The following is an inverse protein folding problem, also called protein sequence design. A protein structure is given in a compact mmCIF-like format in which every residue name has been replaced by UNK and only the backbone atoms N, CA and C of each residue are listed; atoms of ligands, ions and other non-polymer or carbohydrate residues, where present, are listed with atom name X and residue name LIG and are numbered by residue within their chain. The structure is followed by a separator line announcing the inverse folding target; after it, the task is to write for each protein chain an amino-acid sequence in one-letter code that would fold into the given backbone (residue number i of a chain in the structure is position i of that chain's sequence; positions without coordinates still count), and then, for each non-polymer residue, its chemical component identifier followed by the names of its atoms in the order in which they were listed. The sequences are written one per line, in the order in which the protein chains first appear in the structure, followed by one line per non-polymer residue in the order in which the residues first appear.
data_IF_419212738137
#
_entry.id   IF_419212738137
#
_cell.length_a   1.000
_cell.length_b   1.000
_cell.length_c   1.000
_cell.angle_alpha   90.00
_cell.angle_beta   90.00
_cell.angle_gamma   90.00
#
_symmetry.space_group_name_H-M   'P 1'
#
loop_
_entity.id
_entity.type
_entity.pdbx_description
1 polymer ?
#
# COMPACT_ATOMS: atom_id res chain seq x y z
N UNK A 1 -12.85 32.07 -20.95
CA UNK A 1 -12.37 31.32 -20.10
C UNK A 1 -11.80 30.21 -20.07
N UNK A 2 -10.95 29.74 -19.65
CA UNK A 2 -10.13 28.92 -19.83
C UNK A 2 -10.86 27.40 -18.58
N UNK A 3 -10.98 26.52 -19.00
CA UNK A 3 -11.17 25.47 -17.79
C UNK A 3 -10.48 25.33 -16.98
N UNK A 4 -10.32 24.85 -15.78
CA UNK A 4 -9.07 25.26 -15.22
C UNK A 4 -9.13 23.30 -14.84
N UNK A 5 -7.71 22.98 -15.62
CA UNK A 5 -7.57 21.82 -15.72
C UNK A 5 -7.71 20.64 -14.63
N UNK A 6 -8.21 19.88 -14.88
CA UNK A 6 -8.50 18.64 -13.31
C UNK A 6 -7.44 18.22 -12.96
N UNK A 7 -6.82 18.45 -11.37
CA UNK A 7 -5.86 17.68 -10.97
C UNK A 7 -6.01 16.96 -10.17
N UNK A 8 -7.36 16.59 -10.10
CA UNK A 8 -7.43 15.14 -8.99
C UNK A 8 -6.70 14.26 -9.30
N UNK A 9 -6.99 13.69 -7.73
CA UNK A 9 -6.46 12.23 -8.03
C UNK A 9 -7.17 11.36 -6.67
N UNK A 10 -7.37 10.35 -6.47
CA UNK A 10 -7.60 9.64 -5.68
C UNK A 10 -7.09 8.68 -4.40
N UNK A 11 -6.82 9.04 -2.94
CA UNK A 11 -6.02 7.81 -2.51
C UNK A 11 -7.37 7.07 -1.75
N UNK A 12 -7.31 5.84 -1.71
CA UNK A 12 -7.79 4.87 -0.84
C UNK A 12 -7.37 5.43 0.84
N UNK A 13 -8.38 5.35 1.87
CA UNK A 13 -7.94 5.39 3.05
C UNK A 13 -8.07 3.75 3.30
N UNK A 14 -6.86 4.12 4.69
CA UNK A 14 -6.31 2.56 4.83
C UNK A 14 -7.02 1.92 6.51
N UNK A 15 -6.86 0.41 6.49
CA UNK A 15 -7.12 0.36 8.22
C UNK A 15 -5.81 -1.19 7.89
N UNK A 16 -5.84 -0.98 9.07
CA UNK A 16 -4.15 -1.84 9.30
C UNK A 16 -4.72 -2.37 10.53
N UNK A 17 -4.72 -3.89 10.61
CA UNK A 17 -5.13 -4.44 12.26
C UNK A 17 -4.27 -5.53 12.26
N UNK A 18 -4.14 -6.02 13.57
CA UNK A 18 -3.62 -7.01 14.04
C UNK A 18 -4.32 -7.93 14.24
N UNK A 19 -3.88 -9.40 13.33
CA UNK A 19 -4.63 -10.38 13.39
C UNK A 19 -3.91 -11.76 13.69
N UNK A 20 -4.25 -12.76 14.28
CA UNK A 20 -3.29 -13.87 14.79
C UNK A 20 -4.46 -15.02 14.66
N UNK A 21 -4.11 -15.72 14.52
CA UNK A 21 -5.16 -17.51 15.05
C UNK A 21 -5.49 -17.42 16.75
N UNK A 22 -6.49 -18.30 17.05
CA UNK A 22 -7.51 -18.18 18.41
C UNK A 22 -6.12 -18.86 19.22
N UNK A 23 -6.28 -17.81 20.27
CA UNK A 23 -4.90 -18.65 21.53
C UNK A 23 -3.55 -18.37 21.52
N UNK A 24 -3.24 -17.74 20.08
CA UNK A 24 -1.96 -17.70 19.98
C UNK A 24 -0.77 -16.79 20.17
N UNK A 25 -0.06 -16.89 21.09
CA UNK A 25 1.02 -16.33 22.05
C UNK A 25 1.55 -15.06 20.68
N UNK A 26 1.39 -13.85 21.17
CA UNK A 26 1.93 -12.32 20.67
C UNK A 26 3.29 -12.23 21.21
N UNK A 27 4.28 -11.89 20.49
CA UNK A 27 5.42 -10.75 20.81
C UNK A 27 5.37 -9.47 20.31
N UNK A 28 6.31 -9.06 20.76
CA UNK A 28 6.52 -7.68 19.97
C UNK A 28 5.87 -6.37 20.60
N UNK A 29 5.07 -7.12 21.55
CA UNK A 29 4.05 -5.69 22.49
C UNK A 29 2.42 -5.87 21.18
N UNK A 30 2.28 -6.23 20.03
CA UNK A 30 1.17 -6.45 19.36
C UNK A 30 0.08 -7.20 20.20
N UNK A 31 -1.19 -6.78 20.21
CA UNK A 31 -2.36 -7.42 20.63
C UNK A 31 -3.30 -7.54 19.84
N UNK A 32 -4.05 -8.94 19.25
CA UNK A 32 -5.24 -8.78 18.25
C UNK A 32 -5.88 -7.61 18.53
N UNK A 33 -6.47 -6.88 16.98
CA UNK A 33 -7.61 -5.83 17.54
C UNK A 33 -6.56 -4.67 17.45
N UNK A 34 -5.30 -4.77 17.79
CA UNK A 34 -4.94 -3.18 17.45
C UNK A 34 -4.82 -2.77 16.25
N UNK A 35 -4.89 -1.39 15.85
CA UNK A 35 -5.67 -0.98 14.62
C UNK A 35 -5.26 0.62 14.77
N UNK A 36 -4.80 1.18 13.29
CA UNK A 36 -4.61 2.58 12.87
C UNK A 36 -5.00 2.67 11.28
N UNK A 37 -5.65 3.47 11.15
CA UNK A 37 -5.77 4.20 9.82
C UNK A 37 -5.09 5.33 9.36
N UNK A 38 -4.90 5.15 8.15
CA UNK A 38 -4.20 5.96 7.27
C UNK A 38 -5.13 6.75 6.47
N UNK A 39 -5.33 7.95 6.58
CA UNK A 39 -6.21 9.07 6.88
C UNK A 39 -5.74 9.72 5.44
N UNK A 40 -6.00 9.50 3.97
CA UNK A 40 -4.94 10.91 3.51
C UNK A 40 -3.63 10.44 3.35
N UNK A 41 -2.66 11.31 3.89
CA UNK A 41 -0.88 10.81 4.53
C UNK A 41 -1.25 11.11 6.08
N UNK A 42 -2.22 10.95 7.09
CA UNK A 42 -2.13 11.10 8.31
C UNK A 42 -2.50 9.70 9.02
N UNK A 43 -1.29 9.18 9.59
CA UNK A 43 -1.63 8.12 10.83
C UNK A 43 -2.50 8.89 11.84
N UNK A 44 -3.83 7.78 11.91
CA UNK A 44 -4.47 7.77 12.99
C UNK A 44 -4.64 6.42 13.97
N UNK A 45 -4.36 6.79 15.12
CA UNK A 45 -4.12 5.35 16.10
C UNK A 45 -5.95 5.85 17.41
N UNK A 46 -6.22 4.70 17.65
CA UNK A 46 -7.36 5.18 18.63
C UNK A 46 -7.03 5.84 20.18
N UNK A 47 -7.25 6.01 20.76
CA UNK A 47 -7.14 6.88 22.02
C UNK A 47 -6.64 5.64 23.14
N UNK A 48 -5.18 6.06 23.78
CA UNK A 48 -4.75 5.37 24.32
C UNK A 48 -4.02 4.06 24.31
N UNK A 49 -4.17 3.81 22.58
CA UNK A 49 -3.57 2.65 21.94
C UNK A 49 -2.53 2.39 21.78
N UNK A 50 -1.41 1.98 21.87
CA UNK A 50 0.42 1.88 20.98
C UNK A 50 0.15 1.17 19.59
N UNK A 51 1.10 1.07 18.95
CA UNK A 51 1.27 0.19 17.73
C UNK A 51 2.63 0.17 17.89
N UNK A 52 3.08 -1.61 17.60
CA UNK A 52 4.02 -1.64 17.58
C UNK A 52 5.12 -1.33 16.69
N UNK A 53 6.42 -0.75 16.48
CA UNK A 53 7.00 -0.54 15.48
C UNK A 53 7.68 -1.36 14.77
N UNK A 54 7.51 -2.23 14.93
CA UNK A 54 7.83 -3.86 14.24
C UNK A 54 6.98 -3.94 13.28
N UNK A 55 5.64 -4.08 13.43
CA UNK A 55 4.33 -4.58 12.86
C UNK A 55 4.53 -3.21 12.18
N UNK A 56 4.76 -2.13 12.35
CA UNK A 56 4.40 -0.60 11.88
C UNK A 56 5.31 -0.87 10.58
N UNK A 57 7.01 -1.61 10.56
CA UNK A 57 7.84 -1.08 9.15
C UNK A 57 7.34 -2.14 8.68
N UNK A 58 6.99 -3.36 9.04
CA UNK A 58 6.19 -4.17 7.90
C UNK A 58 5.59 -3.92 6.70
N UNK A 59 4.43 -3.20 7.62
CA UNK A 59 3.39 -2.49 6.34
C UNK A 59 3.72 -1.41 5.78
N UNK A 60 4.70 -0.49 6.08
CA UNK A 60 5.20 0.95 5.70
C UNK A 60 5.47 0.85 4.45
N UNK A 61 6.26 -0.17 4.04
CA UNK A 61 6.80 0.06 2.50
C UNK A 61 5.75 -0.16 1.72
N UNK A 62 4.58 -1.06 2.23
CA UNK A 62 3.37 -0.98 1.15
C UNK A 62 2.21 -0.08 1.14
N UNK A 63 1.87 0.66 1.90
CA UNK A 63 1.03 1.75 2.59
C UNK A 63 0.75 2.32 0.89
N UNK A 64 1.63 3.19 0.93
CA UNK A 64 1.55 4.10 -0.56
C UNK A 64 0.70 3.52 -1.26
N UNK A 65 1.36 2.15 -1.87
CA UNK A 65 1.02 1.29 -3.17
C UNK A 65 -0.70 0.65 -2.57
N UNK A 66 -0.79 0.08 -1.26
CA UNK A 66 -1.94 0.30 -0.98
C UNK A 66 -3.26 1.22 -1.18
N UNK A 67 -2.88 2.37 -0.90
CA UNK A 67 -3.59 3.86 -1.29
C UNK A 67 -4.55 3.86 -2.71
N UNK A 68 -3.15 3.35 -3.46
CA UNK A 68 -3.30 3.69 -4.70
C UNK A 68 -4.22 2.39 -5.79
N UNK A 69 -5.56 2.98 -6.51
CA UNK A 69 -6.23 1.84 -7.88
C UNK A 69 -4.38 0.89 -8.32
N UNK A 70 -4.89 -0.34 -8.09
CA UNK A 70 -3.40 -1.47 -8.62
C UNK A 70 -4.28 -2.25 -9.71
N UNK A 71 -3.52 -3.05 -10.44
CA UNK A 71 -4.05 -3.61 -11.54
C UNK A 71 -4.57 -5.05 -11.00
N UNK A 72 -5.86 -5.47 -11.25
CA UNK A 72 -6.48 -6.35 -10.67
C UNK A 72 -5.50 -7.69 -10.64
N UNK A 73 -4.68 -8.08 -11.84
CA UNK A 73 -3.35 -9.18 -11.49
C UNK A 73 -2.69 -8.65 -10.75
N UNK A 74 -2.34 -7.88 -10.52
CA UNK A 74 -1.11 -7.31 -9.21
C UNK A 74 -1.45 -7.80 -7.66
N UNK A 75 -0.58 -8.50 -7.31
CA UNK A 75 -0.42 -8.65 -6.24
C UNK A 75 -0.77 -7.99 -4.72
N UNK A 76 -0.11 -6.50 -5.18
CA UNK A 76 -0.94 -5.40 -4.02
C UNK A 76 -2.44 -5.48 -4.13
N UNK A 77 -2.89 -5.81 -5.21
CA UNK A 77 -4.74 -5.42 -5.01
C UNK A 77 -5.08 -6.88 -4.40
N UNK A 78 -4.59 -8.18 -4.38
CA UNK A 78 -5.04 -9.16 -3.45
C UNK A 78 -4.77 -9.80 -2.34
N UNK A 79 -3.28 -9.58 -1.88
CA UNK A 79 -2.63 -9.82 -0.69
C UNK A 79 -2.69 -9.07 0.18
N UNK A 80 -3.66 -8.85 1.11
CA UNK A 80 -4.17 -8.25 2.05
C UNK A 80 -3.32 -8.44 3.67
N UNK A 81 -2.89 -9.24 3.99
CA UNK A 81 -2.32 -9.60 4.78
C UNK A 81 -0.45 -9.37 4.70
N UNK A 82 0.04 -8.80 5.90
CA UNK A 82 1.46 -9.04 6.16
C UNK A 82 2.06 -10.02 6.94
N UNK A 83 3.20 -10.44 6.84
CA UNK A 83 3.73 -10.95 7.94
C UNK A 83 4.55 -10.22 9.22
N UNK A 84 4.02 -10.93 10.57
CA UNK A 84 5.27 -9.95 11.09
C UNK A 84 6.74 -10.51 11.07
N UNK A 85 7.70 -9.78 11.06
CA UNK A 85 8.96 -9.56 11.17
C UNK A 85 9.75 -10.69 11.77
N UNK A 86 9.07 -10.97 12.97
CA UNK A 86 9.84 -11.84 13.78
C UNK A 86 9.15 -13.33 13.47
N UNK A 87 9.79 -14.10 12.88
CA UNK A 87 9.81 -15.59 12.41
C UNK A 87 8.54 -16.64 13.60
N UNK A 88 9.30 -16.21 14.99
CA UNK A 88 8.11 -16.63 15.62
C UNK A 88 6.95 -16.54 16.29
N UNK A 89 6.49 -15.32 15.86
CA UNK A 89 5.44 -14.27 16.23
C UNK A 89 4.50 -14.73 15.47
N UNK A 90 3.60 -15.10 15.65
CA UNK A 90 2.24 -15.62 14.61
C UNK A 90 1.52 -14.43 14.27
N UNK A 91 1.53 -13.65 14.33
CA UNK A 91 0.41 -12.24 14.18
C UNK A 91 0.83 -11.93 12.83
N UNK A 92 -0.19 -10.71 11.64
CA UNK A 92 -0.33 -10.74 10.55
C UNK A 92 -0.88 -9.20 10.77
N UNK A 93 -0.91 -8.88 9.91
CA UNK A 93 -1.17 -7.18 9.65
C UNK A 93 -2.42 -7.15 8.20
N UNK A 94 -3.19 -6.84 9.11
CA UNK A 94 -4.36 -6.99 7.84
C UNK A 94 -4.43 -5.44 7.45
N UNK A 95 -4.60 -5.26 5.66
CA UNK A 95 -4.84 -4.07 5.02
C UNK A 95 -5.79 -4.14 4.93
N UNK A 96 -7.02 -2.68 5.31
CA UNK A 96 -8.19 -2.94 4.35
C UNK A 96 -8.14 -1.70 3.82
N UNK A 97 -8.67 -1.48 2.29
CA UNK A 97 -9.31 -0.32 2.27
C UNK A 97 -10.68 0.32 2.68
N UNK A 98 -10.87 1.32 3.32
CA UNK A 98 -12.18 1.72 3.66
C UNK A 98 -12.59 2.62 3.20
N UNK A 99 -12.18 3.04 2.23
CA UNK A 99 -12.87 4.33 2.28
C UNK A 99 -11.66 5.17 0.77
N UNK A 100 -12.98 5.84 -0.02
CA UNK A 100 -11.72 6.74 -0.54
C UNK A 100 -11.59 8.32 -1.15
N UNK A 101 -10.59 8.95 -0.42
CA UNK A 101 -10.59 10.83 -0.63
C UNK A 101 -10.35 11.59 -1.98
N UNK A 102 -10.34 12.05 -2.29
CA UNK A 102 -9.96 13.59 -3.38
C UNK A 102 -8.87 14.19 -2.79
N UNK A 103 -7.65 14.24 -3.42
CA UNK A 103 -6.92 15.51 -3.73
C UNK A 103 -6.48 15.88 -4.91
N UNK A 104 -6.33 17.75 -4.47
CA UNK A 104 -5.72 18.57 -5.71
C UNK A 104 -4.68 18.00 -5.40
N UNK A 105 -3.89 18.14 -7.02
CA UNK A 105 -2.26 17.75 -6.94
C UNK A 105 -1.48 19.16 -6.63
N UNK A 106 -2.02 20.40 -6.45
CA UNK A 106 -1.42 21.63 -6.57
C UNK A 106 -1.34 21.91 -4.41
N UNK A 107 -2.67 21.25 -3.78
CA UNK A 107 -2.63 21.07 -2.30
C UNK A 107 -1.33 20.31 -2.30
N UNK A 108 -1.50 19.11 -2.70
CA UNK A 108 -0.28 18.19 -2.19
C UNK A 108 1.35 18.59 -2.35
N UNK A 109 1.44 19.14 -3.18
CA UNK A 109 3.10 19.54 -3.99
C UNK A 109 2.91 20.62 -4.30
N UNK A 110 4.41 21.30 -3.87
CA UNK A 110 4.68 22.73 -5.12
C UNK A 110 5.22 21.98 -6.42
N UNK A 111 5.57 20.92 -6.59
CA UNK A 111 5.70 20.97 -8.35
C UNK A 111 4.86 20.84 -8.96
N UNK A 112 4.45 22.18 -10.26
CA UNK A 112 3.53 22.14 -10.79
C UNK A 112 2.97 20.63 -11.92
N UNK A 113 1.96 20.67 -11.85
CA UNK A 113 1.94 19.27 -13.07
C UNK A 113 2.43 19.50 -14.67
N UNK A 114 3.45 18.80 -14.86
CA UNK A 114 4.48 18.73 -16.48
C UNK A 114 2.99 18.87 -16.99
N UNK A 115 3.09 20.00 -18.23
CA UNK A 115 2.35 19.74 -19.50
C UNK A 115 2.24 18.39 -19.95
N UNK A 116 0.79 18.53 -20.34
CA UNK A 116 0.29 17.12 -20.26
C UNK A 116 1.50 16.14 -21.48
N UNK A 117 1.77 14.98 -21.07
CA UNK A 117 2.95 14.12 -21.71
C UNK A 117 2.04 13.29 -23.17
N UNK A 118 2.28 14.18 -24.30
CA UNK A 118 2.43 13.56 -25.52
C UNK A 118 2.05 12.06 -24.89
N UNK A 119 1.15 11.10 -25.08
CA UNK A 119 1.70 10.20 -24.63
C UNK A 119 2.32 8.79 -25.37
N UNK A 120 2.82 9.53 -26.24
CA UNK A 120 4.09 8.65 -27.17
C UNK A 120 4.50 8.02 -26.46
N UNK A 121 4.23 6.85 -26.24
CA UNK A 121 5.39 5.66 -26.15
C UNK A 121 5.91 5.23 -24.52
N UNK A 122 5.35 4.54 -24.03
CA UNK A 122 5.78 3.75 -23.22
C UNK A 122 5.85 2.79 -24.16
N UNK A 123 7.73 2.85 -24.61
CA UNK A 123 7.47 1.36 -25.51
C UNK A 123 7.25 0.50 -24.71
N UNK A 124 6.36 -0.03 -25.17
CA UNK A 124 6.65 -1.86 -24.51
C UNK A 124 7.76 -2.60 -25.09
N UNK A 125 8.67 -2.47 -24.00
CA UNK A 125 10.05 -3.36 -24.10
C UNK A 125 9.36 -4.48 -24.21
N UNK A 126 9.64 -5.26 -24.95
CA UNK A 126 9.23 -6.71 -25.00
C UNK A 126 10.24 -7.50 -24.06
N UNK A 127 9.37 -8.00 -23.06
CA UNK A 127 10.53 -8.89 -22.31
C UNK A 127 11.26 -10.21 -23.12
N UNK A 128 12.41 -9.84 -22.82
CA UNK A 128 13.35 -10.73 -23.83
C UNK A 128 12.63 -12.54 -23.58
N UNK A 129 12.18 -13.40 -24.08
CA UNK A 129 12.15 -14.89 -24.46
C UNK A 129 13.10 -15.35 -23.50
N UNK A 130 12.44 -16.44 -22.69
CA UNK A 130 13.57 -16.63 -21.60
C UNK A 130 14.54 -17.71 -22.90
N UNK A 131 15.61 -17.87 -22.63
CA UNK A 131 16.62 -18.06 -23.60
C UNK A 131 16.35 -19.85 -23.51
N UNK A 132 15.63 -20.40 -24.08
CA UNK A 132 16.20 -21.91 -23.58
C UNK A 132 17.42 -22.94 -24.20
N UNK A 133 17.97 -22.78 -23.03
CA UNK A 133 19.28 -23.96 -23.25
C UNK A 133 19.15 -24.84 -23.84
N UNK A 134 19.39 -24.65 -24.99
CA UNK A 134 19.34 -26.62 -26.17
C UNK A 134 20.88 -27.16 -25.14
N UNK A 135 20.12 -28.13 -24.74
CA UNK A 135 21.24 -29.32 -23.95
C UNK A 135 21.48 -30.11 -24.97
N UNK A 136 22.93 -29.98 -25.84
CA UNK A 136 23.27 -30.50 -26.58
C UNK A 136 23.65 -32.32 -26.23
N UNK A 137 23.53 -33.06 -26.00
CA UNK A 137 24.17 -34.06 -25.84
C UNK A 137 26.19 -34.52 -25.58
#
# INVERSE_FOLDING_TARGET
MTTPMDDTFDLYDLRVEVVAPVGARLYCGAKVGDWFELRGEMLHLPPGQGFSIYSLASVLPLLAAKQRATHPHDWMSTDAEVACPDPNCPSRLRITRIGMRRFSHAETTAVPLAPGPTQSGVANHPHPAPDTEATSE
#
